data_IF_959938435861
#
_entry.id   IF_959938435861
#
_cell.length_a   1.000
_cell.length_b   1.000
_cell.length_c   1.000
_cell.angle_alpha   90.00
_cell.angle_beta   90.00
_cell.angle_gamma   90.00
#
_symmetry.space_group_name_H-M   'P 1'
#
loop_
_entity.id
_entity.type
_entity.pdbx_description
1 polymer ?
#
# COMPACT_ATOMS: atom_id res chain seq x y z
N UNK A 1 -9.11 -27.20 3.25
CA UNK A 1 -8.95 -26.12 2.26
C UNK A 1 -9.67 -25.07 2.30
N UNK A 2 -9.38 -23.82 2.57
CA UNK A 2 -10.26 -22.83 2.51
C UNK A 2 -10.47 -22.06 1.27
N UNK A 3 -11.90 -21.43 0.59
CA UNK A 3 -11.74 -21.41 -0.37
C UNK A 3 -11.91 -19.54 -0.41
N UNK A 4 -12.00 -19.14 0.61
CA UNK A 4 -12.33 -17.76 0.95
C UNK A 4 -11.15 -17.03 1.75
N UNK A 5 -10.01 -17.33 1.96
CA UNK A 5 -8.75 -16.78 2.13
C UNK A 5 -8.26 -16.08 0.76
N UNK A 6 -7.25 -15.08 0.95
CA UNK A 6 -6.89 -14.53 -0.09
C UNK A 6 -5.37 -14.10 0.16
N UNK A 7 -4.53 -13.89 -0.40
CA UNK A 7 -3.21 -13.36 -0.32
C UNK A 7 -3.59 -12.57 0.59
N UNK A 8 -1.86 -11.65 1.28
CA UNK A 8 -1.91 -10.43 1.94
C UNK A 8 -1.56 -9.56 0.68
N UNK A 9 -1.74 -8.72 0.72
CA UNK A 9 -1.42 -7.27 0.03
C UNK A 9 -0.63 -6.70 0.65
N UNK A 10 -0.30 -5.51 -0.03
CA UNK A 10 0.38 -3.76 0.71
C UNK A 10 0.38 -3.06 -0.26
N UNK A 11 -0.01 -2.13 0.25
CA UNK A 11 -0.50 -0.80 -0.83
C UNK A 11 0.61 0.07 -0.55
N UNK A 12 2.42 0.39 -1.13
CA UNK A 12 3.16 1.50 -0.17
C UNK A 12 3.39 2.72 -1.87
N UNK A 13 3.45 3.21 -1.69
CA UNK A 13 3.85 4.65 -2.24
C UNK A 13 5.64 4.76 -1.78
N UNK A 14 6.39 5.52 -3.03
CA UNK A 14 7.44 5.57 -2.98
C UNK A 14 7.96 7.40 -3.20
N UNK A 15 7.35 7.68 -2.86
CA UNK A 15 7.45 9.45 -3.09
C UNK A 15 8.36 9.46 -4.36
N UNK A 16 8.52 9.03 -5.67
CA UNK A 16 9.00 9.15 -6.91
C UNK A 16 8.28 10.29 -7.71
N UNK A 17 8.71 10.94 -8.23
CA UNK A 17 8.46 12.18 -9.28
C UNK A 17 7.57 11.55 -10.18
N UNK A 18 8.38 10.14 -10.26
CA UNK A 18 7.72 9.95 -11.57
C UNK A 18 7.40 8.54 -11.65
N UNK A 19 6.39 7.63 -12.29
CA UNK A 19 5.89 6.44 -12.11
C UNK A 19 7.35 5.61 -12.77
N UNK A 20 8.24 6.05 -13.37
CA UNK A 20 9.73 5.45 -13.77
C UNK A 20 10.72 5.07 -12.99
N UNK A 21 10.19 6.34 -11.85
CA UNK A 21 10.88 6.31 -10.83
C UNK A 21 11.09 4.78 -9.97
N UNK A 22 9.49 5.07 -9.49
CA UNK A 22 8.87 4.22 -9.03
C UNK A 22 9.38 2.71 -8.96
N UNK A 23 9.09 2.24 -10.38
CA UNK A 23 9.45 1.18 -11.26
C UNK A 23 11.33 0.71 -11.02
N UNK A 24 11.71 1.84 -11.37
CA UNK A 24 13.31 1.40 -10.31
C UNK A 24 13.76 1.49 -9.09
N UNK A 25 12.35 2.09 -8.52
CA UNK A 25 12.65 1.55 -6.96
C UNK A 25 12.17 0.05 -6.27
N UNK A 26 11.18 -0.31 -6.98
CA UNK A 26 10.86 -1.84 -7.38
C UNK A 26 12.46 -2.75 -7.68
N UNK A 27 12.73 -2.51 -9.28
CA UNK A 27 13.77 -3.21 -9.93
C UNK A 27 14.96 -3.56 -8.37
N UNK A 28 15.24 -1.98 -8.41
CA UNK A 28 16.58 -1.73 -6.99
C UNK A 28 16.31 -2.81 -6.03
N UNK A 29 15.19 -3.02 -6.23
CA UNK A 29 14.41 -4.39 -4.58
C UNK A 29 14.27 -5.92 -4.79
N UNK A 30 14.96 -5.81 -6.23
CA UNK A 30 14.60 -7.06 -6.98
C UNK A 30 13.30 -7.33 -6.92
N UNK A 31 12.40 -6.00 -7.82
CA UNK A 31 11.19 -6.88 -7.69
C UNK A 31 10.56 -6.66 -9.22
N UNK A 32 10.65 -6.98 -10.16
CA UNK A 32 10.76 -7.11 -11.41
C UNK A 32 9.68 -7.20 -12.23
N UNK A 33 8.47 -7.98 -11.58
CA UNK A 33 7.00 -7.50 -11.81
C UNK A 33 6.28 -8.21 -11.02
N UNK A 34 4.89 -8.62 -11.50
CA UNK A 34 3.58 -8.70 -10.70
C UNK A 34 3.41 -8.21 -9.57
N UNK A 35 3.70 -6.97 -9.84
CA UNK A 35 2.94 -5.50 -8.86
C UNK A 35 1.62 -5.37 -9.68
N UNK A 36 0.95 -4.03 -9.21
CA UNK A 36 -0.04 -3.58 -9.79
C UNK A 36 0.10 -1.88 -9.19
N UNK A 37 0.05 -0.98 -10.61
CA UNK A 37 -0.44 0.10 -9.95
C UNK A 37 -1.89 0.63 -9.89
N UNK A 38 -1.86 1.29 -8.26
CA UNK A 38 -3.05 2.07 -8.15
C UNK A 38 -3.18 3.04 -7.46
N UNK A 39 -4.05 3.95 -7.21
CA UNK A 39 -4.13 5.12 -7.09
C UNK A 39 -4.28 5.48 -5.81
N UNK A 40 -3.91 6.41 -4.73
CA UNK A 40 -4.26 6.20 -3.79
C UNK A 40 -4.78 7.93 -3.52
N UNK A 41 -4.99 8.27 -2.36
CA UNK A 41 -5.43 9.39 -1.35
C UNK A 41 -5.11 9.29 -0.36
N UNK A 42 -3.71 10.12 0.49
CA UNK A 42 -3.85 9.91 1.83
C UNK A 42 -3.57 11.86 2.32
N UNK A 43 -4.20 11.61 3.35
CA UNK A 43 -4.42 13.29 4.13
C UNK A 43 -4.77 14.01 3.11
N UNK A 44 -5.05 13.69 2.37
CA UNK A 44 -6.18 14.56 0.87
C UNK A 44 -5.13 14.56 -0.36
N UNK A 45 -3.90 14.24 0.08
CA UNK A 45 -3.31 14.38 -1.16
C UNK A 45 -3.15 13.12 -2.02
N UNK A 46 -3.24 13.08 -3.29
CA UNK A 46 -2.80 12.12 -4.24
C UNK A 46 -1.92 11.31 -4.37
N UNK A 47 -1.59 10.31 -4.27
CA UNK A 47 -0.67 9.73 -4.22
C UNK A 47 -0.56 8.08 -5.41
N UNK A 48 0.25 7.92 -6.37
CA UNK A 48 0.65 6.82 -6.84
C UNK A 48 1.24 5.74 -6.42
N UNK A 49 0.10 4.58 -6.14
CA UNK A 49 0.82 4.05 -4.89
C UNK A 49 0.58 2.24 -6.06
N UNK A 50 1.18 1.04 -5.43
CA UNK A 50 2.03 -0.07 -5.43
C UNK A 50 1.15 -1.15 -4.78
N UNK A 51 0.46 -1.99 -5.46
CA UNK A 51 -0.34 -3.21 -4.45
C UNK A 51 0.85 -4.53 -4.91
N UNK A 52 1.70 -4.71 -3.99
CA UNK A 52 2.61 -5.98 -3.64
C UNK A 52 1.98 -7.39 -2.94
N UNK A 53 2.21 -8.29 -3.14
CA UNK A 53 2.16 -9.57 -2.18
C UNK A 53 3.10 -9.32 -1.14
N UNK A 54 3.40 -10.21 -0.07
CA UNK A 54 4.14 -10.27 0.70
C UNK A 54 5.73 -10.35 0.75
N UNK A 55 5.65 -11.43 -0.69
CA UNK A 55 7.43 -11.85 -0.60
C UNK A 55 7.72 -10.57 -1.34
N UNK A 56 7.19 -9.31 -1.98
CA UNK A 56 7.50 -8.50 -3.02
C UNK A 56 7.56 -7.14 -2.06
N UNK A 57 7.02 -6.78 -0.96
CA UNK A 57 6.70 -6.19 -0.12
C UNK A 57 8.38 -6.41 1.18
N UNK A 58 8.75 -7.80 1.23
CA UNK A 58 9.78 -7.90 2.29
C UNK A 58 10.95 -7.48 1.43
N UNK A 59 11.03 -8.15 0.16
CA UNK A 59 12.34 -7.28 -0.79
C UNK A 59 12.33 -5.77 -0.77
N UNK A 60 11.24 -5.20 -0.75
CA UNK A 60 11.02 -3.31 -0.73
C UNK A 60 11.41 -3.08 0.39
N UNK A 61 10.82 -3.41 1.38
CA UNK A 61 11.21 -3.19 2.92
C UNK A 61 12.81 -3.18 3.18
N UNK A 62 13.42 -4.30 3.04
CA UNK A 62 14.90 -4.63 2.73
C UNK A 62 15.73 -3.67 1.94
N UNK A 63 15.43 -3.25 1.53
CA UNK A 63 15.96 -2.66 0.28
C UNK A 63 15.80 -1.33 0.75
N UNK A 64 15.21 -0.87 1.87
CA UNK A 64 15.30 0.62 2.26
C UNK A 64 14.71 1.24 1.34
N UNK A 65 14.04 0.95 0.32
CA UNK A 65 13.25 1.74 -0.56
C UNK A 65 12.17 2.36 -0.19
N UNK A 66 11.42 2.06 1.39
CA UNK A 66 10.49 2.52 1.67
C UNK A 66 11.02 3.78 2.91
N UNK A 67 12.26 4.15 2.92
CA UNK A 67 12.88 5.24 3.87
C UNK A 67 11.95 6.58 3.57
N UNK A 68 11.49 7.37 4.42
CA UNK A 68 10.43 8.33 4.61
C UNK A 68 9.46 7.70 4.07
N UNK A 69 8.86 6.73 4.28
CA UNK A 69 6.92 6.18 4.39
C UNK A 69 7.22 6.40 5.41
N UNK A 70 5.52 7.19 5.81
CA UNK A 70 5.03 6.89 7.21
C UNK A 70 4.33 5.55 7.87
N UNK A 71 3.57 5.31 6.69
CA UNK A 71 2.48 4.25 6.33
C UNK A 71 2.79 3.40 5.41
N UNK A 72 2.23 2.39 5.65
CA UNK A 72 1.78 1.61 4.45
C UNK A 72 0.81 0.24 4.76
N UNK A 73 -0.34 0.32 3.89
CA UNK A 73 -1.85 0.00 4.18
C UNK A 73 -1.46 -1.80 3.85
N UNK A 74 -1.98 -2.51 4.46
CA UNK A 74 -1.59 -3.88 4.60
C UNK A 74 -3.16 -4.91 4.75
N UNK A 75 -3.66 -5.62 4.03
CA UNK A 75 -4.68 -6.37 3.96
C UNK A 75 -4.55 -7.64 3.83
N UNK A 76 -4.70 -8.00 5.41
CA UNK A 76 -4.55 -9.57 5.19
C UNK A 76 -5.62 -10.49 4.83
N UNK A 77 -5.36 -11.93 5.10
CA UNK A 77 -5.88 -12.57 4.14
C UNK A 77 -7.46 -12.57 4.40
N UNK A 78 -7.64 -12.13 4.93
CA UNK A 78 -9.43 -11.75 5.07
C UNK A 78 -9.92 -10.55 4.79
N UNK A 79 -9.02 -9.84 4.45
CA UNK A 79 -9.16 -8.07 3.80
C UNK A 79 -9.60 -7.43 4.83
N UNK A 80 -9.37 -7.81 6.46
CA UNK A 80 -8.98 -6.58 7.03
C UNK A 80 -7.87 -5.38 7.02
N UNK A 81 -8.00 -4.53 6.87
CA UNK A 81 -6.98 -3.16 6.60
C UNK A 81 -6.59 -3.12 7.97
N UNK A 82 -5.04 -2.55 7.59
CA UNK A 82 -4.20 -2.14 9.14
C UNK A 82 -3.16 -1.12 8.52
N UNK A 83 -2.89 -0.39 9.29
CA UNK A 83 -1.89 0.67 8.71
C UNK A 83 -0.61 0.50 9.27
N UNK A 84 0.32 0.04 9.28
CA UNK A 84 1.65 -0.03 9.67
C UNK A 84 2.50 1.17 9.43
N UNK A 85 2.84 1.49 10.89
CA UNK A 85 3.44 2.44 10.90
C UNK A 85 5.08 2.50 11.42
N UNK A 86 5.77 3.21 11.06
CA UNK A 86 7.56 2.85 11.07
C UNK A 86 8.23 4.45 11.01
N UNK A 87 9.51 4.70 11.93
CA UNK A 87 9.72 5.37 12.06
C UNK A 87 11.08 5.68 10.39
N UNK A 88 11.44 4.57 10.44
CA UNK A 88 12.71 4.81 9.96
C UNK A 88 12.67 4.08 8.50
N UNK A 89 11.28 3.87 7.54
CA UNK A 89 11.29 3.69 6.70
C UNK A 89 10.62 1.84 6.45
N UNK A 90 10.52 1.40 7.48
CA UNK A 90 10.46 0.01 7.87
C UNK A 90 11.58 -0.85 7.81
N UNK A 91 12.68 -0.33 7.64
CA UNK A 91 13.88 -0.98 7.82
C UNK A 91 13.92 -2.28 9.03
N UNK A 92 13.43 -1.97 9.83
CA UNK A 92 13.78 -2.48 11.27
C UNK A 92 12.40 -2.99 11.75
N UNK A 93 11.12 -2.99 11.18
CA UNK A 93 10.00 -3.24 10.97
C UNK A 93 9.22 -2.03 11.02
N UNK A 94 8.27 -2.45 12.33
CA UNK A 94 7.04 -1.77 12.25
C UNK A 94 6.94 -0.92 14.00
N UNK A 95 6.77 0.46 14.63
CA UNK A 95 6.38 0.42 15.25
C UNK A 95 4.97 0.44 16.10
N UNK A 96 4.15 0.50 15.15
CA UNK A 96 2.66 0.98 15.38
C UNK A 96 1.72 -0.10 14.41
N UNK A 97 0.29 -0.68 14.81
CA UNK A 97 0.13 -1.07 13.70
C UNK A 97 -1.70 -0.79 14.79
N UNK A 98 -2.67 0.06 13.52
CA UNK A 98 -3.78 0.33 13.49
C UNK A 98 -4.44 -0.72 12.78
N UNK A 99 -6.00 -1.26 13.15
CA UNK A 99 -6.84 -1.83 12.20
C UNK A 99 -7.66 -0.43 11.73
N UNK A 100 -7.81 -0.84 10.69
CA UNK A 100 -8.67 0.65 9.85
C UNK A 100 -9.61 -0.20 9.25
N UNK A 101 -10.67 0.16 8.95
CA UNK A 101 -12.03 0.06 8.12
C UNK A 101 -11.52 -0.22 6.72
N UNK A 102 -11.45 -1.11 6.35
CA UNK A 102 -11.15 -1.07 4.65
C UNK A 102 -12.68 -1.63 4.26
N UNK A 103 -12.89 -0.35 3.37
CA UNK A 103 -14.36 -0.51 2.78
C UNK A 103 -14.84 -0.11 1.72
N UNK A 104 -15.64 -0.91 0.42
CA UNK A 104 -16.04 0.09 -0.76
C UNK A 104 -16.86 0.81 -0.56
N UNK A 105 -16.45 2.05 -1.21
CA UNK A 105 -17.36 3.03 -1.27
C UNK A 105 -17.39 3.68 -2.48
N UNK A 106 -18.72 4.63 -2.99
CA UNK A 106 -18.77 5.10 -4.33
C UNK A 106 -17.91 6.32 -4.64
N UNK A 107 -17.29 6.15 -6.03
CA UNK A 107 -16.65 7.21 -6.42
C UNK A 107 -17.08 9.07 -5.51
N UNK A 108 -18.04 9.29 -5.46
CA UNK A 108 -18.63 10.54 -4.87
C UNK A 108 -17.98 10.38 -3.76
N UNK A 109 -18.29 9.65 -2.71
CA UNK A 109 -17.51 9.15 -1.17
C UNK A 109 -16.21 9.75 -1.18
N UNK A 110 -15.06 8.67 -1.85
CA UNK A 110 -14.23 9.02 -1.66
C UNK A 110 -13.76 10.32 -2.14
N UNK A 111 -14.53 10.70 -2.75
CA UNK A 111 -13.72 12.54 -3.48
C UNK A 111 -13.79 13.36 -2.33
N UNK A 112 -14.81 12.95 -1.26
CA UNK A 112 -14.92 13.62 -0.16
C UNK A 112 -13.85 13.41 1.28
N UNK A 113 -13.23 11.84 0.75
CA UNK A 113 -12.48 11.78 2.14
C UNK A 113 -11.07 11.47 2.03
N UNK A 114 -10.23 11.91 3.04
CA UNK A 114 -8.88 11.94 3.27
C UNK A 114 -7.70 11.00 3.33
N UNK A 115 -8.62 9.85 3.19
CA UNK A 115 -7.74 8.59 2.47
C UNK A 115 -8.96 7.56 2.03
N UNK A 116 -8.35 7.37 0.73
CA UNK A 116 -8.62 6.27 -0.09
C UNK A 116 -7.50 5.61 -1.24
N UNK A 117 -8.44 4.47 -1.44
CA UNK A 117 -7.35 3.30 -3.08
C UNK A 117 -8.39 3.12 -3.42
N UNK A 118 -8.37 3.51 -5.15
CA UNK A 118 -8.20 2.82 -6.21
C UNK A 118 -7.98 1.64 -6.48
N UNK A 119 -8.77 0.69 -6.89
CA UNK A 119 -8.12 -0.94 -7.28
C UNK A 119 -9.42 -1.32 -8.46
N UNK A 120 -9.11 -1.08 -9.65
CA UNK A 120 -9.47 -1.77 -10.59
C UNK A 120 -10.80 -1.07 -11.31
N UNK A 121 -10.81 0.62 -10.90
CA UNK A 121 -12.18 1.00 -10.74
C UNK A 121 -12.86 1.29 -9.85
N UNK A 122 -13.02 0.40 -8.60
CA UNK A 122 -13.46 0.53 -7.40
C UNK A 122 -12.82 1.22 -6.00
N UNK A 123 -13.64 2.14 -5.68
CA UNK A 123 -12.72 3.05 -4.51
C UNK A 123 -12.92 2.14 -2.67
N UNK A 124 -12.11 2.14 -1.82
CA UNK A 124 -11.95 1.73 -0.61
C UNK A 124 -11.50 2.74 -0.38
N UNK A 125 -12.57 3.42 1.45
CA UNK A 125 -12.07 4.13 2.16
C UNK A 125 -11.14 3.25 3.33
N UNK A 126 -10.47 4.25 3.95
CA UNK A 126 -9.72 3.56 4.84
C UNK A 126 -9.59 4.39 6.27
N UNK A 127 -10.44 4.09 7.04
CA UNK A 127 -10.75 5.06 7.99
C UNK A 127 -10.08 4.31 9.30
#
# INVERSE_FOLDING_TARGET
MRENAYSPLFIVAFNGATERDDVSALYRAGVEGGYRRVRGCYKGVPERSWLLNAEQFSKVRESGELKGQESVLFLDNQRNGWLYFAKDGFAHGFNTVLLVEWKEVHATQAAKLEAWTEIDGKYFACR
#
